data_IF_800362513068
#
_entry.id   IF_800362513068
#
_cell.length_a   1.000
_cell.length_b   1.000
_cell.length_c   1.000
_cell.angle_alpha   90.00
_cell.angle_beta   90.00
_cell.angle_gamma   90.00
#
_symmetry.space_group_name_H-M   'P 1'
#
loop_
_entity.id
_entity.type
_entity.pdbx_description
1 polymer ?
#
# COMPACT_ATOMS: atom_id res chain seq x y z
N UNK A 1 -19.92 -2.10 -4.89
CA UNK A 1 -18.59 -1.79 -4.11
C UNK A 1 -18.12 -2.91 -4.26
N UNK A 2 -16.14 -2.89 -4.41
CA UNK A 2 -15.24 -3.32 -4.36
C UNK A 2 -15.00 -4.82 -3.52
N UNK A 3 -14.39 -5.79 -3.55
CA UNK A 3 -14.33 -6.36 -2.53
C UNK A 3 -13.56 -6.04 -1.25
N UNK A 4 -13.70 -7.04 -0.08
CA UNK A 4 -12.95 -5.80 1.35
C UNK A 4 -11.34 -6.65 1.26
N UNK A 5 -11.16 -7.55 0.25
CA UNK A 5 -9.78 -7.77 -0.08
C UNK A 5 -9.00 -6.19 -0.66
N UNK A 6 -9.34 -5.40 -0.95
CA UNK A 6 -9.02 -3.87 -1.83
C UNK A 6 -9.02 -3.19 -0.31
N UNK A 7 -9.76 -3.50 0.63
CA UNK A 7 -9.50 -2.51 1.69
C UNK A 7 -8.77 -3.31 3.02
N UNK A 8 -8.01 -4.07 2.81
CA UNK A 8 -7.08 -5.21 3.65
C UNK A 8 -5.96 -5.38 2.42
N UNK A 9 -4.92 -4.45 1.80
CA UNK A 9 -4.22 -4.86 1.22
C UNK A 9 -2.62 -5.01 2.15
N UNK A 10 -2.02 -5.85 1.83
CA UNK A 10 -0.65 -6.26 2.88
C UNK A 10 0.23 -5.80 2.35
N UNK A 11 1.38 -5.45 2.73
CA UNK A 11 2.64 -4.56 1.87
C UNK A 11 2.73 -3.67 2.87
N UNK A 12 3.79 -2.84 2.34
CA UNK A 12 5.26 -2.28 3.46
C UNK A 12 4.75 -0.87 3.54
N UNK A 13 5.15 -0.46 4.81
CA UNK A 13 5.15 0.78 5.09
C UNK A 13 6.57 1.86 4.15
N UNK A 14 6.48 3.15 4.58
CA UNK A 14 5.38 3.99 5.62
C UNK A 14 4.09 4.26 4.93
N UNK A 15 3.87 4.37 3.20
CA UNK A 15 2.92 5.03 2.93
C UNK A 15 2.24 3.98 1.87
N UNK A 16 1.00 3.91 1.75
CA UNK A 16 -0.01 2.74 0.32
C UNK A 16 0.52 4.03 -0.56
N UNK A 17 0.57 5.02 -0.80
CA UNK A 17 0.48 5.91 -1.91
C UNK A 17 1.87 6.81 -2.21
N UNK A 18 2.88 6.13 -1.47
CA UNK A 18 4.57 7.10 -1.73
C UNK A 18 5.26 5.70 -1.66
N UNK A 19 4.93 4.79 -0.77
CA UNK A 19 5.81 3.28 -1.29
C UNK A 19 5.32 2.14 -2.11
N UNK A 20 4.32 1.94 -1.74
CA UNK A 20 3.51 0.22 -2.31
C UNK A 20 3.40 0.78 -3.81
N UNK A 21 2.72 1.78 -4.35
CA UNK A 21 2.14 2.24 -5.47
C UNK A 21 3.42 2.11 -6.13
N UNK A 22 4.49 3.19 -5.91
CA UNK A 22 5.59 3.32 -6.86
C UNK A 22 6.41 2.05 -6.91
N UNK A 23 6.88 1.42 -5.66
CA UNK A 23 7.41 0.27 -5.96
C UNK A 23 6.54 -1.09 -7.28
N UNK A 24 5.18 -0.61 -6.97
CA UNK A 24 4.19 -1.65 -7.61
C UNK A 24 4.68 -1.14 -9.55
N UNK A 25 4.33 0.59 -9.72
CA UNK A 25 5.19 0.75 -10.94
C UNK A 25 6.13 0.21 -11.46
N UNK A 26 7.40 0.14 -10.14
CA UNK A 26 8.54 0.00 -10.86
C UNK A 26 8.64 -1.41 -11.23
N UNK A 27 7.86 -2.68 -10.31
CA UNK A 27 7.83 -3.60 -10.84
C UNK A 27 7.11 -4.22 -11.86
N UNK A 28 5.99 -3.75 -12.43
CA UNK A 28 5.24 -4.05 -14.10
C UNK A 28 6.48 -3.10 -15.15
N UNK A 29 6.57 -2.17 -14.90
CA UNK A 29 7.77 -1.28 -15.89
C UNK A 29 8.89 -1.72 -16.28
N UNK A 30 9.55 -2.53 -15.00
CA UNK A 30 10.82 -3.57 -14.88
C UNK A 30 10.70 -4.72 -15.60
N UNK A 31 9.87 -5.11 -15.42
CA UNK A 31 9.15 -6.52 -16.55
C UNK A 31 8.94 -6.33 -17.95
N UNK A 32 7.89 -5.25 -18.30
CA UNK A 32 8.22 -4.64 -19.41
C UNK A 32 9.21 -4.41 -20.09
N UNK A 33 10.14 -3.84 -19.61
CA UNK A 33 11.73 -3.22 -20.03
C UNK A 33 12.81 -4.19 -19.73
N UNK A 34 12.81 -5.26 -19.26
CA UNK A 34 14.03 -6.48 -18.97
C UNK A 34 14.80 -6.29 -19.21
N UNK A 35 15.20 -5.98 -20.81
CA UNK A 35 16.85 -5.33 -21.26
C UNK A 35 17.13 -4.05 -21.53
N UNK A 36 16.49 -3.33 -20.56
CA UNK A 36 16.98 -1.58 -20.30
C UNK A 36 18.32 -1.58 -19.49
N UNK A 37 19.07 -0.88 -20.16
CA UNK A 37 20.32 -0.94 -19.78
C UNK A 37 20.57 0.65 -18.62
N UNK A 38 19.51 1.21 -18.84
CA UNK A 38 19.52 2.31 -17.47
C UNK A 38 17.97 2.74 -17.21
N UNK A 39 17.49 2.89 -16.19
CA UNK A 39 16.33 4.25 -15.99
C UNK A 39 16.57 5.35 -15.61
N UNK A 40 15.26 6.01 -15.97
CA UNK A 40 15.56 7.26 -15.65
C UNK A 40 13.86 7.30 -14.43
N UNK A 41 13.72 7.59 -13.27
CA UNK A 41 12.37 7.64 -13.22
C UNK A 41 12.32 9.43 -12.44
N UNK A 42 10.92 9.96 -13.00
CA UNK A 42 10.82 11.30 -12.64
C UNK A 42 9.25 11.35 -11.43
N UNK A 43 9.57 11.53 -10.70
CA UNK A 43 8.20 11.67 -9.91
C UNK A 43 8.07 13.47 -9.72
N UNK A 44 6.87 13.57 -9.49
CA UNK A 44 6.09 14.45 -9.60
C UNK A 44 5.38 15.22 -8.15
N UNK A 45 4.79 16.33 -8.48
CA UNK A 45 4.10 17.04 -6.99
C UNK A 45 4.61 16.57 -6.10
N UNK A 46 3.28 16.31 -5.27
CA UNK A 46 2.91 15.49 -3.78
C UNK A 46 3.95 14.56 -3.29
N UNK A 47 3.82 13.78 -4.60
CA UNK A 47 4.66 12.15 -4.42
C UNK A 47 6.52 12.66 -4.87
N UNK A 48 7.14 13.79 -5.41
CA UNK A 48 8.35 14.31 -5.35
C UNK A 48 8.43 14.81 -4.00
N UNK A 49 7.89 16.14 -3.68
CA UNK A 49 7.76 16.50 -2.10
C UNK A 49 8.02 16.03 -0.77
N UNK A 50 7.47 14.72 -0.85
CA UNK A 50 7.13 13.79 0.26
C UNK A 50 7.90 12.65 0.12
N UNK A 51 8.17 12.48 -1.05
CA UNK A 51 8.86 10.63 -1.27
C UNK A 51 9.92 10.15 -0.21
N UNK A 52 11.00 11.28 -0.40
CA UNK A 52 12.43 10.98 0.53
C UNK A 52 12.26 10.91 1.93
N UNK A 53 10.39 11.55 2.57
CA UNK A 53 10.65 11.00 3.78
C UNK A 53 9.64 9.76 3.82
N UNK A 54 9.19 8.87 2.59
CA UNK A 54 7.98 8.03 2.49
C UNK A 54 9.10 7.03 1.62
N UNK A 55 10.18 6.99 2.06
CA UNK A 55 11.34 5.81 1.18
C UNK A 55 10.72 5.76 -0.18
N UNK A 56 10.31 7.17 -1.35
CA UNK A 56 9.91 6.45 -2.43
C UNK A 56 10.90 5.97 -3.37
N UNK A 57 11.93 7.04 -3.31
CA UNK A 57 13.49 6.21 -3.53
C UNK A 57 13.69 4.90 -3.26
N UNK A 58 13.82 4.62 -2.32
CA UNK A 58 14.32 2.92 -1.63
C UNK A 58 13.54 1.99 -2.59
N UNK A 59 12.40 2.67 -2.39
CA UNK A 59 11.22 1.16 -2.88
C UNK A 59 11.56 1.23 -4.49
N UNK A 60 11.12 2.50 -5.03
CA UNK A 60 11.45 2.08 -6.50
C UNK A 60 12.77 1.30 -6.82
N UNK A 61 14.14 2.18 -6.09
CA UNK A 61 15.55 1.72 -6.50
C UNK A 61 15.99 0.17 -6.33
N UNK A 62 14.87 -0.18 -4.96
CA UNK A 62 15.30 -1.91 -4.67
C UNK A 62 14.53 -2.66 -5.95
N UNK A 63 13.59 -2.16 -6.74
CA UNK A 63 13.14 -3.24 -7.77
C UNK A 63 13.80 -2.80 -8.94
N UNK A 64 14.41 -1.10 -9.40
CA UNK A 64 15.01 -1.14 -10.60
C UNK A 64 16.69 -1.18 -10.52
N UNK A 65 17.44 -1.58 -9.71
CA UNK A 65 18.80 -1.27 -9.41
C UNK A 65 19.36 -3.03 -9.96
N UNK A 66 18.62 -3.52 -9.04
CA UNK A 66 19.03 -5.20 -9.66
C UNK A 66 19.09 -5.42 -11.23
N UNK A 67 18.31 -4.45 -12.28
CA UNK A 67 17.91 -4.79 -13.22
C UNK A 67 18.75 -3.94 -13.95
N UNK A 68 18.82 -2.56 -13.98
CA UNK A 68 19.63 -1.52 -14.42
C UNK A 68 20.33 -0.66 -13.63
N UNK A 69 20.86 0.21 -13.96
CA UNK A 69 21.28 1.77 -12.94
C UNK A 69 20.60 2.72 -13.54
N UNK A 70 19.82 3.01 -12.54
CA UNK A 70 18.26 3.55 -12.03
C UNK A 70 18.71 5.19 -11.41
N UNK A 71 18.18 6.19 -11.96
CA UNK A 71 17.93 7.67 -11.99
C UNK A 71 17.23 8.07 -11.02
N UNK A 72 16.90 8.63 -9.73
CA UNK A 72 15.61 9.21 -9.19
C UNK A 72 15.81 10.86 -9.50
N UNK A 73 14.63 11.57 -10.38
CA UNK A 73 14.75 13.25 -10.73
C UNK A 73 13.65 13.57 -9.77
N UNK A 74 13.26 15.18 -9.00
CA UNK A 74 12.60 15.20 -8.54
C UNK A 74 12.43 16.21 -9.19
N UNK A 75 10.83 16.70 -9.04
CA UNK A 75 9.72 17.64 -9.62
C UNK A 75 9.13 18.08 -8.74
N UNK A 76 9.29 18.55 -7.24
CA UNK A 76 7.87 19.02 -6.54
C UNK A 76 7.38 19.90 -6.75
N UNK A 77 7.57 21.04 -7.99
CA UNK A 77 6.75 21.93 -8.62
C UNK A 77 6.06 21.77 -9.63
N UNK A 78 6.33 20.65 -10.08
CA UNK A 78 5.32 19.98 -11.63
C UNK A 78 4.73 19.34 -11.61
N UNK A 79 2.71 19.47 -11.53
CA UNK A 79 2.01 18.79 -11.31
C UNK A 79 1.29 17.95 -12.84
N UNK A 80 1.08 17.13 -12.58
CA UNK A 80 0.45 16.49 -13.76
C UNK A 80 -1.06 16.44 -13.76
N UNK A 81 -2.09 16.47 -15.01
CA UNK A 81 -3.57 17.19 -14.56
C UNK A 81 -4.29 16.02 -14.17
N UNK A 82 -4.23 14.71 -13.95
CA UNK A 82 -4.70 13.78 -13.73
C UNK A 82 -5.07 13.55 -11.92
N UNK A 83 -3.22 13.12 -11.45
CA UNK A 83 -3.65 13.35 -9.70
C UNK A 83 -2.20 13.58 -9.73
N UNK A 84 -1.96 14.34 -8.49
CA UNK A 84 -0.77 15.05 -7.95
C UNK A 84 0.43 13.78 -7.23
N UNK A 85 0.09 12.71 -7.23
CA UNK A 85 0.91 11.91 -7.04
C UNK A 85 1.35 10.97 -8.37
N UNK A 86 2.46 11.42 -9.10
CA UNK A 86 2.74 11.33 -10.49
C UNK A 86 3.79 10.41 -10.10
N UNK A 87 3.98 9.59 -11.29
CA UNK A 87 6.07 9.30 -11.64
C UNK A 87 5.68 8.65 -13.00
N UNK A 88 6.86 9.75 -13.69
CA UNK A 88 7.29 8.86 -15.30
C UNK A 88 8.59 8.02 -15.33
N UNK A 89 8.42 6.70 -15.43
CA UNK A 89 9.62 6.00 -15.87
C UNK A 89 9.71 5.71 -17.51
N UNK A 90 11.43 5.97 -17.53
CA UNK A 90 11.57 5.81 -18.91
C UNK A 90 12.95 5.00 -18.79
N UNK A 91 12.87 3.98 -19.79
CA UNK A 91 13.95 2.87 -19.93
C UNK A 91 14.98 3.51 -21.14
N UNK A 92 15.81 3.17 -20.90
CA UNK A 92 16.98 3.39 -22.33
C UNK A 92 17.73 2.23 -22.63
N UNK A 93 18.23 1.63 -23.72
CA UNK A 93 18.78 0.54 -24.69
C UNK A 93 20.23 1.98 -24.76
N UNK A 94 21.45 2.02 -24.65
CA UNK A 94 22.15 3.02 -25.08
C UNK A 94 22.18 4.51 -25.13
N UNK A 95 22.02 5.29 -25.94
CA UNK A 95 21.23 6.54 -25.75
C UNK A 95 20.08 6.71 -26.09
N UNK A 96 18.97 5.46 -26.58
CA UNK A 96 17.79 5.33 -27.13
C UNK A 96 16.90 5.24 -25.98
N UNK A 97 15.82 5.56 -26.12
CA UNK A 97 14.55 5.67 -25.15
C UNK A 97 14.04 4.59 -25.77
N UNK A 98 13.80 3.22 -24.80
CA UNK A 98 13.05 1.75 -25.50
C UNK A 98 11.62 1.62 -24.78
N UNK A 99 11.29 2.64 -24.00
CA UNK A 99 9.90 2.56 -23.13
C UNK A 99 9.74 3.88 -21.81
N UNK A 100 8.38 4.13 -21.90
CA UNK A 100 7.81 5.14 -21.06
C UNK A 100 6.90 4.88 -20.97
N UNK A 101 6.20 5.50 -19.71
CA UNK A 101 5.59 5.28 -18.89
C UNK A 101 4.72 6.66 -17.72
N UNK A 102 3.92 6.95 -18.02
CA UNK A 102 3.71 7.63 -16.81
C UNK A 102 2.31 7.21 -15.80
N UNK A 103 2.36 6.97 -14.64
CA UNK A 103 1.83 6.38 -13.64
C UNK A 103 1.32 7.34 -12.20
N UNK A 104 -0.17 6.95 -12.22
CA UNK A 104 -0.31 7.65 -11.03
C UNK A 104 -0.90 6.86 -9.60
N UNK A 105 -0.27 7.54 -8.63
CA UNK A 105 -0.24 6.67 -7.41
C UNK A 105 -1.47 6.99 -6.41
N UNK A 106 -2.68 7.04 -6.90
CA UNK A 106 -4.22 7.39 -6.36
C UNK A 106 -4.62 7.00 -4.93
N UNK A 107 -4.21 6.23 -4.44
CA UNK A 107 -4.36 6.30 -2.64
C UNK A 107 -4.32 4.13 -2.51
N UNK A 108 -4.11 3.76 -1.27
CA UNK A 108 -4.14 2.50 -1.50
C UNK A 108 -3.35 1.40 -1.70
N UNK A 109 -2.56 2.08 -2.78
CA UNK A 109 -1.73 1.24 -3.44
C UNK A 109 -1.84 0.74 -4.91
N UNK A 110 -2.97 1.36 -5.24
CA UNK A 110 -3.56 1.74 -6.67
C UNK A 110 -2.63 2.30 -7.49
N UNK A 111 -2.89 2.00 -8.64
CA UNK A 111 -2.21 3.10 -9.89
C UNK A 111 -3.74 2.82 -10.59
N UNK A 112 -2.96 4.17 -11.57
CA UNK A 112 -3.45 4.54 -12.83
C UNK A 112 -2.34 4.73 -14.22
N UNK A 113 -2.77 5.18 -15.38
CA UNK A 113 -2.44 5.78 -16.21
C UNK A 113 -2.93 7.13 -16.97
N UNK A 114 -4.05 7.31 -15.90
CA UNK A 114 -4.93 8.48 -16.28
C UNK A 114 -6.07 8.38 -16.87
N UNK A 115 -6.63 7.30 -17.20
CA UNK A 115 -7.58 7.06 -18.32
C UNK A 115 -8.12 5.11 -17.86
N UNK A 116 -6.90 4.58 -17.22
CA UNK A 116 -7.38 3.26 -16.60
C UNK A 116 -6.89 3.00 -15.75
N UNK A 117 -7.40 1.79 -14.23
CA UNK A 117 -6.63 1.84 -13.48
C UNK A 117 -5.60 0.39 -14.15
N UNK A 118 -3.88 0.62 -13.34
CA UNK A 118 -2.87 -0.21 -13.50
C UNK A 118 -2.40 -1.23 -12.79
N UNK A 119 -2.29 -2.91 -13.30
CA UNK A 119 -2.22 -3.13 -12.63
C UNK A 119 -2.83 -4.25 -11.39
N UNK A 120 -4.06 -4.14 -11.90
CA UNK A 120 -5.16 -5.01 -11.30
C UNK A 120 -5.41 -6.03 -11.85
N UNK A 121 -5.37 -7.32 -10.96
CA UNK A 121 -5.87 -8.45 -11.61
C UNK A 121 -7.15 -8.33 -12.00
N UNK A 122 -7.84 -9.20 -13.15
CA UNK A 122 -9.05 -9.20 -13.49
C UNK A 122 -10.44 -8.89 -12.65
N UNK A 123 -9.69 -9.28 -11.60
CA UNK A 123 -11.17 -9.23 -9.99
C UNK A 123 -10.91 -8.00 -9.40
N UNK A 124 -9.60 -7.41 -9.37
CA UNK A 124 -9.65 -6.01 -8.52
C UNK A 124 -10.30 -4.96 -9.25
N UNK A 125 -11.18 -4.19 -8.44
CA UNK A 125 -11.86 -2.82 -9.16
C UNK A 125 -13.38 -3.58 -9.48
N UNK A 126 -13.38 -4.75 -9.71
CA UNK A 126 -14.90 -5.06 -9.90
C UNK A 126 -15.93 -4.75 -8.85
N UNK A 127 -17.57 -4.39 -8.88
CA UNK A 127 -18.45 -4.13 -7.66
C UNK A 127 -18.84 -5.89 -8.03
N UNK A 128 -18.71 -6.33 -6.60
CA UNK A 128 -19.43 -7.25 -6.32
C UNK A 128 -20.06 -7.51 -5.11
N UNK A 129 -20.71 -6.70 -4.55
CA UNK A 129 -21.55 -6.39 -3.67
C UNK A 129 -22.63 -5.67 -4.56
N UNK A 130 -24.19 -6.51 -4.09
CA UNK A 130 -24.68 -6.20 -4.91
C UNK A 130 -25.92 -4.76 -4.33
N UNK A 131 -26.15 -5.37 -2.47
CA UNK A 131 -26.91 -4.22 -2.08
C UNK A 131 -25.57 -3.03 -1.69
N UNK A 132 -26.01 -1.74 -2.09
CA UNK A 132 -24.81 -0.74 -2.03
C UNK A 132 -24.86 0.10 -0.50
N UNK A 133 -26.29 -0.16 0.21
CA UNK A 133 -26.31 0.48 1.16
C UNK A 133 -26.28 0.13 2.53
N UNK A 134 -26.30 0.96 4.25
CA UNK A 134 -26.27 -0.29 4.51
C UNK A 134 -27.84 -0.36 5.14
N UNK A 135 -29.00 0.35 4.98
CA UNK A 135 -30.11 0.08 5.06
C UNK A 135 -30.79 -1.33 4.54
N UNK A 136 -30.32 -1.20 3.12
CA UNK A 136 -30.67 -2.43 2.72
C UNK A 136 -29.79 -4.11 3.25
N UNK A 137 -28.72 -3.24 3.46
CA UNK A 137 -27.82 -4.98 3.88
C UNK A 137 -28.94 -5.07 5.17
N UNK A 138 -28.80 -4.21 6.04
CA UNK A 138 -30.09 -4.54 7.48
C UNK A 138 -31.26 -4.99 7.26
N UNK A 139 -31.97 -4.35 6.07
CA UNK A 139 -33.52 -4.90 5.85
C UNK A 139 -33.29 -6.88 5.24
N UNK A 140 -31.86 -6.97 4.41
CA UNK A 140 -31.62 -8.62 4.14
C UNK A 140 -31.51 -9.25 5.35
N UNK A 141 -30.39 -8.77 6.43
CA UNK A 141 -30.31 -9.23 7.56
C UNK A 141 -31.47 -9.82 8.46
N UNK A 142 -32.61 -9.01 8.59
CA UNK A 142 -33.72 -8.83 9.14
C UNK A 142 -34.78 -9.83 8.27
N UNK A 143 -34.62 -10.22 7.53
CA UNK A 143 -35.51 -10.81 6.64
C UNK A 143 -34.91 -12.63 6.46
N UNK A 144 -33.75 -12.53 5.90
CA UNK A 144 -32.85 -14.26 6.35
C UNK A 144 -32.45 -14.39 7.13
N UNK A 145 -32.64 -13.31 8.70
CA UNK A 145 -31.85 -14.25 10.04
C UNK A 145 -30.48 -14.45 9.60
N UNK A 146 -29.67 -13.84 8.71
CA UNK A 146 -28.04 -14.10 8.67
C UNK A 146 -27.76 -12.71 9.02
N UNK A 147 -26.16 -12.78 9.45
CA UNK A 147 -25.71 -11.67 9.92
C UNK A 147 -24.49 -10.91 8.64
N UNK A 148 -24.00 -9.76 9.00
CA UNK A 148 -22.94 -8.75 8.20
C UNK A 148 -21.88 -9.67 7.53
N UNK A 149 -20.96 -10.78 8.40
CA UNK A 149 -20.35 -11.57 7.46
C UNK A 149 -20.50 -12.45 7.04
N UNK A 150 -21.71 -12.78 6.46
CA UNK A 150 -22.68 -13.65 5.87
C UNK A 150 -22.52 -13.45 4.88
N UNK A 151 -23.13 -12.08 4.88
CA UNK A 151 -23.36 -11.48 3.38
C UNK A 151 -21.70 -10.54 2.97
N UNK A 152 -21.03 -10.95 3.67
CA UNK A 152 -19.00 -10.90 2.83
C UNK A 152 -19.29 -12.21 2.45
N UNK A 153 -19.37 -13.24 3.18
CA UNK A 153 -19.16 -14.94 2.60
C UNK A 153 -19.68 -14.58 1.20
N UNK A 154 -20.95 -14.73 1.28
CA UNK A 154 -22.02 -14.81 -0.01
C UNK A 154 -21.40 -13.62 -1.17
N UNK A 155 -20.96 -13.12 -1.32
CA UNK A 155 -20.60 -11.79 -2.46
C UNK A 155 -18.77 -12.11 -2.60
N UNK A 156 -18.38 -12.33 -1.94
CA UNK A 156 -16.85 -12.47 -2.06
C UNK A 156 -16.38 -14.06 -2.54
N UNK A 157 -15.22 -14.06 -3.24
CA UNK A 157 -14.63 -15.64 -3.74
C UNK A 157 -14.49 -16.14 -2.44
N UNK A 158 -14.78 -17.49 -2.25
CA UNK A 158 -14.49 -18.48 -1.42
C UNK A 158 -13.10 -19.06 -0.85
N UNK A 159 -12.32 -18.14 -1.64
CA UNK A 159 -10.82 -17.55 -0.40
C UNK A 159 -10.31 -16.65 0.33
N UNK A 160 -11.39 -15.89 0.62
CA UNK A 160 -12.06 -14.97 1.17
C UNK A 160 -11.09 -15.37 2.78
N UNK A 161 -11.83 -16.32 3.38
CA UNK A 161 -11.55 -16.56 4.71
C UNK A 161 -9.80 -16.93 4.76
N UNK A 162 -9.12 -17.23 3.74
CA UNK A 162 -8.01 -17.86 3.57
C UNK A 162 -7.39 -16.53 3.65
N UNK A 163 -7.57 -15.41 3.22
CA UNK A 163 -7.16 -14.32 2.94
C UNK A 163 -6.98 -13.48 4.05
N UNK A 164 -7.96 -13.46 4.65
CA UNK A 164 -8.29 -12.64 5.92
C UNK A 164 -7.49 -13.22 6.77
N UNK A 165 -7.61 -14.69 6.90
CA UNK A 165 -6.12 -15.53 7.92
C UNK A 165 -5.00 -14.78 7.54
N UNK A 166 -4.14 -14.38 6.71
CA UNK A 166 -3.03 -14.61 5.98
C UNK A 166 -2.99 -12.76 6.55
N UNK A 167 -4.23 -11.79 6.33
CA UNK A 167 -4.35 -10.65 6.99
C UNK A 167 -3.85 -10.27 8.37
N UNK A 168 -4.86 -11.51 9.12
CA UNK A 168 -4.69 -11.38 10.39
C UNK A 168 -3.51 -12.02 11.15
N UNK A 169 -2.64 -13.02 10.18
CA UNK A 169 -1.27 -13.26 10.46
C UNK A 169 -0.05 -12.16 10.40
N UNK A 170 -0.22 -11.55 9.35
CA UNK A 170 0.47 -10.50 9.06
C UNK A 170 0.36 -9.26 10.32
N UNK A 171 -0.88 -9.18 10.50
CA UNK A 171 -1.37 -8.18 11.82
C UNK A 171 -0.55 -8.44 12.74
N UNK A 172 -0.71 -9.57 13.12
CA UNK A 172 -0.20 -9.87 14.48
C UNK A 172 1.65 -9.74 14.51
N UNK A 173 2.33 -10.64 13.18
CA UNK A 173 3.49 -10.05 13.14
C UNK A 173 3.91 -9.11 13.15
N UNK A 174 3.24 -7.79 12.41
CA UNK A 174 3.58 -6.77 12.81
C UNK A 174 3.44 -5.51 14.18
N UNK A 175 2.40 -6.22 14.82
CA UNK A 175 2.61 -6.03 15.91
C UNK A 175 3.95 -6.46 17.01
N UNK A 176 4.20 -7.58 16.87
CA UNK A 176 5.17 -8.80 17.92
C UNK A 176 6.31 -7.72 17.38
N UNK A 177 7.00 -7.65 15.97
CA UNK A 177 7.93 -6.94 15.44
C UNK A 177 7.82 -5.31 16.23
N UNK A 178 6.87 -4.32 15.91
CA UNK A 178 7.02 -3.46 16.76
C UNK A 178 7.25 -3.31 17.93
N UNK A 179 6.51 -4.18 19.02
CA UNK A 179 6.67 -4.72 20.33
C UNK A 179 8.70 -5.01 20.64
N UNK A 180 8.86 -5.71 19.82
CA UNK A 180 10.42 -6.27 19.80
C UNK A 180 11.46 -5.61 19.66
N UNK A 181 10.84 -4.63 18.95
CA UNK A 181 11.95 -2.99 18.19
C UNK A 181 11.87 -1.63 18.72
N UNK A 182 13.07 -1.35 19.14
CA UNK A 182 13.56 0.19 20.36
C UNK A 182 14.25 0.77 19.17
N UNK A 183 14.40 2.06 19.89
CA UNK A 183 15.34 3.32 18.89
C UNK A 183 14.57 4.00 18.78
N UNK A 184 15.22 5.16 17.52
CA UNK A 184 14.34 5.98 16.84
C UNK A 184 13.83 5.79 15.43
N UNK A 185 12.82 6.45 15.00
CA UNK A 185 12.34 6.19 14.12
C UNK A 185 13.29 7.19 12.82
N UNK A 186 13.17 6.59 11.95
CA UNK A 186 14.01 7.13 10.34
C UNK A 186 12.92 8.64 10.34
N UNK A 187 14.21 9.73 10.02
CA UNK A 187 14.00 11.01 9.39
C UNK A 187 14.12 11.98 10.20
N UNK A 188 13.47 13.06 9.95
CA UNK A 188 14.47 14.60 10.32
C UNK A 188 13.93 14.88 12.20
N UNK A 189 12.71 14.42 12.49
CA UNK A 189 12.45 14.29 13.86
C UNK A 189 12.54 13.69 14.75
N UNK A 190 13.62 12.85 14.56
CA UNK A 190 14.22 11.86 15.74
C UNK A 190 13.40 11.29 17.00
N UNK A 191 12.26 10.67 16.42
CA UNK A 191 10.98 10.14 17.38
C UNK A 191 11.63 8.86 17.86
N UNK A 192 11.94 8.76 19.49
CA UNK A 192 11.72 7.62 20.14
C UNK A 192 10.62 6.53 19.91
N UNK A 193 11.02 5.42 19.29
CA UNK A 193 9.62 4.18 19.49
C UNK A 193 9.27 4.01 20.86
N UNK A 194 8.02 4.09 21.16
CA UNK A 194 7.41 3.83 22.43
C UNK A 194 6.96 2.49 22.54
N UNK A 195 6.46 1.56 21.72
CA UNK A 195 5.78 0.27 21.98
C UNK A 195 6.52 -0.94 22.52
N UNK A 196 7.86 -0.99 22.55
CA UNK A 196 8.42 -1.55 23.89
C UNK A 196 8.44 -1.44 25.28
N UNK A 197 8.65 0.27 25.52
CA UNK A 197 8.68 0.68 26.76
C UNK A 197 7.86 0.48 27.20
N UNK A 198 6.12 0.93 26.51
CA UNK A 198 4.69 0.74 27.06
C UNK A 198 4.15 -0.58 27.49
N UNK A 199 4.87 -1.68 26.65
CA UNK A 199 4.76 -2.85 26.50
C UNK A 199 5.36 -4.05 28.12
N UNK A 200 6.25 -3.67 28.28
CA UNK A 200 7.23 -3.53 29.17
C UNK A 200 5.95 -3.06 31.04
N UNK A 201 6.36 -1.78 31.01
CA UNK A 201 5.18 -1.18 31.64
C UNK A 201 3.53 -1.84 32.24
N UNK A 202 3.13 -2.39 30.84
CA UNK A 202 1.70 -3.00 31.00
C UNK A 202 1.99 -4.26 31.58
N UNK A 203 3.16 -4.94 31.55
CA UNK A 203 3.44 -6.33 31.92
C UNK A 203 3.88 -5.93 32.97
N UNK A 204 4.36 -5.19 33.64
CA UNK A 204 5.18 -4.87 34.89
C UNK A 204 4.14 -4.18 36.28
N UNK A 205 2.91 -4.11 35.72
CA UNK A 205 1.76 -3.54 36.70
C UNK A 205 1.40 -4.97 37.31
N UNK A 206 1.03 -4.85 38.65
CA UNK A 206 0.40 -6.05 39.27
C UNK A 206 -0.77 -6.21 38.46
N UNK A 207 -1.59 -7.57 39.22
CA UNK A 207 -2.74 -7.86 38.01
C UNK A 207 -3.99 -6.70 38.40
N UNK A 208 -3.87 -6.14 39.53
CA UNK A 208 -4.80 -5.22 40.35
C UNK A 208 -4.99 -3.81 38.99
N UNK A 209 -4.20 -3.66 38.46
CA UNK A 209 -3.86 -2.31 37.60
C UNK A 209 -4.27 -3.05 36.01
N UNK A 210 -3.94 -4.28 35.79
CA UNK A 210 -4.28 -4.47 34.20
C UNK A 210 -6.11 -4.41 34.16
N UNK A 211 -6.86 -4.64 34.83
CA UNK A 211 -7.66 -4.49 34.93
C UNK A 211 -8.83 -3.32 34.70
N UNK A 212 -7.81 -2.08 34.83
CA UNK A 212 -8.38 -0.87 34.97
C UNK A 212 -8.25 -0.21 33.51
N UNK A 213 -7.87 -0.90 32.55
CA UNK A 213 -8.26 -0.95 30.90
C UNK A 213 -8.91 -1.54 30.40
N UNK A 214 -9.89 -2.29 30.70
CA UNK A 214 -10.90 -3.04 29.71
C UNK A 214 -12.32 -2.74 30.36
N UNK A 215 -12.66 -1.02 30.52
CA UNK A 215 -13.59 -0.42 30.81
C UNK A 215 -13.79 0.27 29.38
#
# INVERSE_FOLDING_TARGET
MQSIKELFRIGNGPSSSHTMGPKKAALLFTEAQSDAERFVVTLYGSLAATGKGHLTDEAILSVMEPVAPTTIVWQPKIFLPFHPNALKMEAFRGNRLSGSQTVYSVGGGALSDGEKAIGLSENEGRDIYPMTTLTEIMEWCEVTGKSYWEYVEECEDKDIWDYLEEVWKVMKAAVKRALDNEGVLPGPLSLHRKATSYFIKAKGYKASLQSRGLV
#
